data_IF_673781534168
#
_entry.id   IF_673781534168
#
_cell.length_a   1.000
_cell.length_b   1.000
_cell.length_c   1.000
_cell.angle_alpha   90.00
_cell.angle_beta   90.00
_cell.angle_gamma   90.00
#
_symmetry.space_group_name_H-M   'P 1'
#
loop_
_entity.id
_entity.type
_entity.pdbx_description
1 polymer ?
#
# COMPACT_ATOMS: atom_id res chain seq x y z
N UNK A 1 -16.31 -8.11 7.92
CA UNK A 1 -14.62 -7.99 7.17
C UNK A 1 -13.99 -6.95 7.27
N UNK A 2 -13.07 -7.29 8.18
CA UNK A 2 -11.63 -6.17 8.36
C UNK A 2 -11.21 -5.59 6.83
N UNK A 3 -11.38 -4.75 6.25
CA UNK A 3 -11.61 -4.15 4.97
C UNK A 3 -10.02 -3.28 5.10
N UNK A 4 -9.02 -3.56 3.72
CA UNK A 4 -7.49 -2.64 3.74
C UNK A 4 -8.27 -1.59 3.24
N UNK A 5 -7.49 -0.50 3.56
CA UNK A 5 -7.90 1.00 2.71
C UNK A 5 -6.37 1.47 2.25
N UNK A 6 -5.87 2.18 0.84
CA UNK A 6 -4.74 2.81 0.70
C UNK A 6 -4.72 4.39 1.33
N UNK A 7 -3.62 4.75 1.74
CA UNK A 7 -3.77 6.45 2.01
C UNK A 7 -2.87 6.86 1.06
N UNK A 8 -2.55 7.96 0.00
CA UNK A 8 -1.46 8.69 -0.68
C UNK A 8 -1.58 9.42 -0.29
N UNK A 9 -0.21 10.22 -0.49
CA UNK A 9 -0.26 11.88 -0.58
C UNK A 9 0.81 12.54 -1.28
N UNK A 10 0.92 13.06 -2.38
CA UNK A 10 1.87 13.54 -3.51
C UNK A 10 2.45 14.71 -3.16
N UNK A 11 3.58 15.39 -3.52
CA UNK A 11 3.89 16.66 -3.60
C UNK A 11 4.82 16.46 -4.99
N UNK A 12 5.23 17.72 -5.24
CA UNK A 12 6.08 17.99 -6.41
C UNK A 12 7.54 16.67 -6.66
N UNK A 13 8.03 16.55 -5.24
CA UNK A 13 9.35 15.83 -4.95
C UNK A 13 9.46 14.80 -3.68
N UNK A 14 7.89 14.75 -3.51
CA UNK A 14 7.58 13.61 -2.69
C UNK A 14 6.32 12.82 -2.88
N UNK A 15 6.34 11.43 -2.45
CA UNK A 15 5.33 10.77 -2.20
C UNK A 15 5.66 9.50 -1.21
N UNK A 16 3.60 9.42 -1.31
CA UNK A 16 3.60 8.28 0.04
C UNK A 16 2.71 7.94 -0.48
N UNK A 17 2.57 6.28 -0.40
CA UNK A 17 1.80 5.00 -0.26
C UNK A 17 1.85 4.26 0.80
N UNK A 18 0.45 4.07 1.61
CA UNK A 18 0.35 3.33 2.41
C UNK A 18 -0.40 2.63 2.66
N UNK A 19 -0.56 0.86 3.12
CA UNK A 19 -1.83 0.18 3.54
C UNK A 19 -2.04 -0.21 4.47
N UNK A 20 -3.09 0.61 4.88
CA UNK A 20 -3.67 0.27 6.23
C UNK A 20 -5.00 -0.25 6.49
N UNK A 21 -5.24 -0.92 7.98
CA UNK A 21 -6.43 -1.63 8.45
C UNK A 21 -7.81 -0.26 8.24
N UNK A 22 -8.38 -0.27 7.37
CA UNK A 22 -9.63 0.20 6.89
C UNK A 22 -10.70 0.82 8.27
N UNK A 23 -10.83 0.29 9.07
CA UNK A 23 -11.46 0.15 10.22
C UNK A 23 -10.70 1.89 10.81
N UNK A 24 -9.80 1.49 11.53
CA UNK A 24 -8.54 2.39 12.27
C UNK A 24 -8.15 3.13 11.51
N UNK A 25 -7.49 2.68 10.57
CA UNK A 25 -6.03 3.49 9.98
C UNK A 25 -5.11 3.53 10.51
N UNK A 26 -4.98 2.46 11.84
CA UNK A 26 -3.74 2.79 12.86
C UNK A 26 -2.62 1.64 12.89
N UNK A 27 -3.32 0.47 11.56
CA UNK A 27 -2.13 -0.65 11.67
C UNK A 27 -1.98 -0.32 10.29
N UNK A 28 -0.61 0.02 9.69
CA UNK A 28 0.02 -0.16 8.50
C UNK A 28 0.33 -1.48 8.52
N UNK A 29 0.15 -2.30 7.28
CA UNK A 29 0.52 -3.32 6.43
C UNK A 29 1.61 -3.29 6.09
N UNK A 30 1.54 -2.00 4.85
CA UNK A 30 3.08 -1.43 4.04
C UNK A 30 3.04 -0.21 3.77
N UNK A 31 4.20 0.68 3.86
CA UNK A 31 4.50 1.43 3.23
C UNK A 31 5.38 2.20 2.68
N UNK A 32 5.52 2.81 1.67
CA UNK A 32 6.23 3.52 0.65
C UNK A 32 6.47 5.17 0.65
N UNK A 33 8.01 5.55 0.64
CA UNK A 33 8.14 6.74 0.79
C UNK A 33 9.10 7.35 -0.35
N UNK A 34 8.79 8.56 -0.98
CA UNK A 34 9.79 9.09 -2.27
C UNK A 34 9.91 8.20 -3.40
N UNK A 35 11.33 8.15 -3.44
CA UNK A 35 12.01 7.28 -4.10
C UNK A 35 11.53 5.67 -4.49
N UNK A 36 11.06 5.00 -2.89
CA UNK A 36 10.70 3.72 -2.95
C UNK A 36 9.10 3.59 -3.57
N UNK A 37 8.43 4.87 -3.48
CA UNK A 37 7.00 4.72 -4.59
C UNK A 37 6.87 4.54 -5.99
N UNK A 38 8.12 5.00 -6.49
CA UNK A 38 8.28 5.15 -7.67
C UNK A 38 9.41 3.68 -8.34
N UNK A 39 10.09 3.34 -7.47
CA UNK A 39 11.42 2.03 -7.60
C UNK A 39 9.73 1.02 -7.93
N UNK A 40 9.16 1.22 -7.07
CA UNK A 40 7.99 0.07 -6.52
C UNK A 40 7.08 0.14 -7.96
N UNK A 41 6.64 1.19 -8.56
CA UNK A 41 5.96 1.28 -9.54
C UNK A 41 6.95 0.80 -11.04
N UNK A 42 8.07 0.89 -11.01
CA UNK A 42 8.87 0.96 -12.36
C UNK A 42 9.02 -0.75 -12.05
N UNK A 43 9.22 -1.20 -10.69
CA UNK A 43 9.48 -2.88 -10.89
C UNK A 43 7.93 -3.42 -11.36
N UNK A 44 6.94 -2.52 -10.87
CA UNK A 44 5.79 -2.97 -10.78
C UNK A 44 5.03 -3.84 -10.06
N UNK A 45 5.46 -3.41 -8.75
CA UNK A 45 4.84 -4.15 -7.70
C UNK A 45 3.67 -2.62 -7.06
N UNK A 46 3.65 -1.79 -7.43
CA UNK A 46 2.20 -0.51 -7.54
C UNK A 46 2.14 -0.45 -8.95
N UNK A 47 0.79 -0.69 -9.05
CA UNK A 47 0.01 0.15 -10.07
C UNK A 47 -0.31 1.20 -9.85
N UNK A 48 -0.05 2.53 -10.63
CA UNK A 48 -0.59 3.53 -10.17
C UNK A 48 -2.47 3.77 -10.78
N UNK A 49 -2.59 3.02 -11.42
CA UNK A 49 -4.33 2.72 -11.62
C UNK A 49 -4.81 2.26 -10.59
N UNK A 50 -4.63 1.63 -9.83
CA UNK A 50 -5.15 0.58 -8.96
C UNK A 50 -4.29 0.46 -7.60
N UNK A 51 -3.86 1.85 -6.81
CA UNK A 51 -2.77 1.05 -5.73
C UNK A 51 -3.51 0.49 -4.31
N UNK A 52 -5.11 0.37 -4.55
CA UNK A 52 -5.44 -1.06 -3.10
C UNK A 52 -5.45 -1.91 -3.79
N UNK A 53 -5.26 -2.79 -5.16
CA UNK A 53 -5.36 -3.69 -5.41
C UNK A 53 -3.68 -3.93 -5.48
N UNK A 54 -3.25 -3.58 -6.19
CA UNK A 54 -1.40 -3.54 -6.01
C UNK A 54 -0.74 -3.68 -4.93
N UNK A 55 -1.06 -2.79 -3.85
CA UNK A 55 -0.26 -2.84 -2.43
C UNK A 55 -0.94 -4.08 -1.66
N UNK A 56 -2.22 -4.38 -1.57
CA UNK A 56 -2.52 -5.35 -1.26
C UNK A 56 -2.07 -7.02 -1.78
N UNK A 57 -1.88 -6.64 -3.03
CA UNK A 57 -0.80 -8.17 -4.05
C UNK A 57 0.38 -8.39 -3.25
N UNK A 58 0.77 -6.84 -2.96
CA UNK A 58 2.42 -6.89 -2.92
C UNK A 58 2.68 -7.92 -1.19
N UNK A 59 1.61 -6.59 0.14
CA UNK A 59 1.49 -7.39 0.99
C UNK A 59 1.22 -9.07 1.33
N UNK A 60 0.06 -9.36 0.50
CA UNK A 60 -0.33 -10.79 0.39
C UNK A 60 1.17 -11.87 0.11
N UNK A 61 1.72 -11.32 -0.92
CA UNK A 61 3.20 -12.28 -1.47
C UNK A 61 3.97 -12.27 -0.28
N UNK A 62 4.28 -11.13 0.33
CA UNK A 62 5.33 -11.08 1.71
C UNK A 62 4.33 -11.63 2.94
N UNK A 63 3.40 -11.59 3.20
CA UNK A 63 2.69 -12.30 4.04
C UNK A 63 2.44 -11.29 5.07
N UNK A 64 2.38 -10.16 4.93
CA UNK A 64 2.23 -9.22 5.78
C UNK A 64 0.80 -8.64 6.66
N UNK A 65 -0.07 -9.26 5.52
CA UNK A 65 -1.25 -9.09 5.96
C UNK A 65 -2.14 -10.70 6.64
N UNK A 66 -2.66 -10.14 7.63
CA UNK A 66 -2.98 -11.38 8.70
C UNK A 66 -4.33 -12.21 7.86
N UNK A 67 -4.61 -13.13 8.44
CA UNK A 67 -5.29 -14.11 7.69
C UNK A 67 -7.07 -13.72 7.99
N UNK A 68 -7.12 -12.81 8.68
CA UNK A 68 -8.56 -12.33 9.30
C UNK A 68 -8.90 -11.05 8.41
N UNK A 69 -8.17 -10.63 7.37
CA UNK A 69 -8.19 -9.86 6.18
C UNK A 69 -8.51 -10.36 5.04
N UNK A 70 -8.30 -11.59 4.67
CA UNK A 70 -8.42 -12.37 3.81
C UNK A 70 -10.07 -12.53 3.21
#
# INVERSE_FOLDING_TARGET
MPRLKVLTWFERDRAHVQLVDAATEQRTFAEWWDEDVQEAVEDGFLNPRDWLGSATEYALSLGLIPQQYR
#
